data_IF_289673947048
#
_entry.id   IF_289673947048
#
_cell.length_a   1.000
_cell.length_b   1.000
_cell.length_c   1.000
_cell.angle_alpha   90.00
_cell.angle_beta   90.00
_cell.angle_gamma   90.00
#
_symmetry.space_group_name_H-M   'P 1'
#
loop_
_entity.id
_entity.type
_entity.pdbx_description
1 polymer ?
#
# COMPACT_ATOMS: atom_id res chain seq x y z
N UNK A 1 -21.01 -51.04 1.30
CA UNK A 1 -19.86 -50.71 1.78
C UNK A 1 -19.79 -49.40 2.30
N UNK A 2 -19.77 -49.15 3.88
CA UNK A 2 -20.45 -47.79 4.55
C UNK A 2 -19.78 -46.61 4.85
N UNK A 3 -20.50 -45.95 4.68
CA UNK A 3 -20.69 -43.99 5.24
C UNK A 3 -19.52 -43.66 6.36
N UNK A 4 -18.95 -44.85 6.90
CA UNK A 4 -17.36 -44.71 7.95
C UNK A 4 -16.22 -44.79 7.31
N UNK A 5 -15.98 -45.31 6.27
CA UNK A 5 -15.00 -44.95 5.36
C UNK A 5 -14.54 -44.09 4.85
N UNK A 6 -15.87 -42.62 4.41
CA UNK A 6 -15.54 -42.08 3.91
C UNK A 6 -15.16 -40.51 4.67
N UNK A 7 -15.58 -41.15 6.32
CA UNK A 7 -15.52 -39.56 7.54
C UNK A 7 -14.28 -40.44 7.98
N UNK A 8 -13.52 -41.35 7.77
CA UNK A 8 -12.62 -41.67 8.35
C UNK A 8 -11.24 -41.67 7.36
N UNK A 9 -11.75 -41.61 5.77
CA UNK A 9 -10.83 -40.80 5.25
C UNK A 9 -10.74 -39.28 4.93
N UNK A 10 -11.36 -38.29 5.10
CA UNK A 10 -11.93 -37.17 5.82
C UNK A 10 -10.94 -36.14 6.70
N UNK A 11 -10.96 -36.99 8.05
CA UNK A 11 -10.37 -36.90 9.11
C UNK A 11 -9.12 -37.61 8.98
N UNK A 12 -8.69 -38.37 8.53
CA UNK A 12 -7.59 -38.32 7.88
C UNK A 12 -6.84 -37.38 7.15
N UNK A 13 -7.25 -36.48 6.55
CA UNK A 13 -6.86 -35.47 5.06
C UNK A 13 -7.14 -34.45 5.85
N UNK A 14 -7.80 -33.83 6.86
CA UNK A 14 -7.40 -32.89 7.53
C UNK A 14 -6.45 -32.86 8.88
N UNK A 15 -6.21 -34.15 9.64
CA UNK A 15 -5.41 -34.42 10.07
C UNK A 15 -3.50 -33.98 9.48
N UNK A 16 -3.73 -34.47 8.62
CA UNK A 16 -2.38 -34.77 7.53
C UNK A 16 -2.02 -33.53 7.12
N UNK A 17 -3.36 -32.73 6.86
CA UNK A 17 -3.19 -31.24 6.55
C UNK A 17 -2.50 -30.57 7.85
N UNK A 18 -3.16 -30.56 9.01
CA UNK A 18 -2.65 -30.15 10.29
C UNK A 18 -1.43 -30.48 10.29
N UNK A 19 -1.08 -31.66 10.13
CA UNK A 19 0.23 -31.93 10.60
C UNK A 19 1.64 -31.27 9.55
N UNK A 20 1.31 -31.55 8.56
CA UNK A 20 2.05 -31.13 7.12
C UNK A 20 2.07 -29.32 7.58
N UNK A 21 1.53 -28.45 7.99
CA UNK A 21 1.56 -26.82 8.40
C UNK A 21 2.03 -27.16 9.86
N UNK A 22 2.28 -28.16 10.28
CA UNK A 22 2.78 -28.11 12.15
C UNK A 22 3.91 -28.29 11.65
N UNK A 23 4.72 -29.00 10.17
CA UNK A 23 5.78 -29.79 9.88
C UNK A 23 6.78 -28.47 9.76
N UNK A 24 5.73 -28.04 8.82
CA UNK A 24 6.61 -26.38 7.98
C UNK A 24 6.83 -25.78 8.78
N UNK A 25 6.33 -25.65 9.80
CA UNK A 25 6.23 -24.25 10.86
C UNK A 25 7.41 -24.53 11.91
N UNK A 26 8.31 -25.64 11.81
CA UNK A 26 9.02 -26.23 12.77
C UNK A 26 10.52 -26.53 11.98
N UNK A 27 10.49 -27.16 10.80
CA UNK A 27 11.56 -27.58 10.13
C UNK A 27 12.79 -26.18 9.83
N UNK A 28 13.10 -26.46 10.69
CA UNK A 28 14.66 -25.09 10.57
C UNK A 28 15.20 -25.96 9.49
N UNK A 29 15.18 -25.77 8.30
CA UNK A 29 15.58 -25.96 6.63
C UNK A 29 17.14 -25.28 6.96
N UNK A 30 18.23 -26.11 7.42
CA UNK A 30 20.01 -25.92 7.15
C UNK A 30 19.85 -26.00 5.75
N UNK A 31 20.55 -25.19 4.85
CA UNK A 31 21.23 -25.03 3.49
C UNK A 31 22.25 -25.51 3.89
N UNK A 32 22.83 -26.89 3.48
CA UNK A 32 24.65 -27.27 3.46
C UNK A 32 24.47 -27.45 1.46
N UNK A 33 25.78 -26.49 1.50
CA UNK A 33 26.24 -26.94 0.11
C UNK A 33 25.91 -26.31 -0.92
N UNK A 34 26.03 -25.24 -1.46
CA UNK A 34 26.14 -24.59 -2.98
C UNK A 34 27.85 -24.38 -2.85
N UNK A 35 28.61 -25.01 -3.50
CA UNK A 35 29.91 -24.52 -4.14
C UNK A 35 29.79 -23.38 -5.49
N UNK A 36 29.97 -22.20 -5.22
CA UNK A 36 30.43 -21.32 -5.92
C UNK A 36 31.39 -20.40 -5.19
N UNK A 37 32.48 -20.52 -5.72
CA UNK A 37 33.82 -19.61 -5.89
C UNK A 37 33.84 -18.43 -7.19
N UNK A 38 34.68 -17.39 -6.77
CA UNK A 38 34.15 -16.49 -6.27
C UNK A 38 34.77 -14.89 -7.11
N UNK A 39 33.70 -13.71 -6.92
CA UNK A 39 34.05 -12.27 -6.98
C UNK A 39 35.06 -11.96 -8.16
N UNK A 40 34.82 -10.80 -8.81
CA UNK A 40 35.20 -9.74 -8.96
C UNK A 40 34.91 -9.01 -9.68
N UNK A 41 35.08 -7.14 -9.85
CA UNK A 41 35.45 -5.75 -9.62
C UNK A 41 34.63 -5.21 -10.05
N UNK A 42 33.81 -3.88 -9.45
CA UNK A 42 33.89 -2.31 -9.65
C UNK A 42 34.11 -1.77 -8.42
N UNK A 43 34.68 -0.56 -8.52
CA UNK A 43 35.50 0.68 -7.80
C UNK A 43 33.98 1.47 -7.27
N UNK A 44 33.74 1.37 -5.80
CA UNK A 44 32.83 2.74 -5.86
C UNK A 44 33.64 3.99 -5.83
N UNK A 45 33.05 4.86 -6.54
CA UNK A 45 32.96 6.32 -6.50
C UNK A 45 32.31 6.91 -5.63
N UNK A 46 32.56 7.46 -4.72
CA UNK A 46 31.78 8.28 -3.93
C UNK A 46 30.32 8.93 -4.60
N UNK A 47 29.50 8.73 -3.39
CA UNK A 47 27.99 9.11 -4.09
C UNK A 47 27.94 10.68 -3.98
N UNK A 48 27.67 10.88 -5.86
CA UNK A 48 27.48 12.76 -5.79
C UNK A 48 25.85 13.09 -5.51
N UNK A 49 25.91 14.01 -4.44
CA UNK A 49 24.98 14.33 -3.83
C UNK A 49 24.51 15.53 -4.58
N UNK A 50 23.13 15.35 -5.41
CA UNK A 50 22.72 15.88 -5.92
C UNK A 50 21.92 17.61 -5.01
N UNK A 51 21.89 18.11 -5.31
CA UNK A 51 21.37 19.52 -5.13
C UNK A 51 20.12 19.61 -5.82
N UNK A 52 19.09 19.44 -4.58
CA UNK A 52 17.74 19.77 -4.58
C UNK A 52 17.21 21.38 -4.66
N UNK A 53 16.37 21.76 -5.62
CA UNK A 53 15.49 22.64 -5.62
C UNK A 53 13.60 22.32 -4.88
N UNK A 54 13.70 22.36 -3.36
CA UNK A 54 12.86 22.09 -2.96
C UNK A 54 11.30 23.16 -2.94
N UNK A 55 10.90 23.09 -4.14
CA UNK A 55 9.75 23.82 -4.42
C UNK A 55 8.42 23.27 -3.98
N UNK A 56 7.90 24.06 -3.56
CA UNK A 56 6.19 23.67 -2.53
C UNK A 56 4.97 22.71 -3.21
N UNK A 57 6.00 22.52 -4.56
CA UNK A 57 4.85 21.65 -5.61
C UNK A 57 5.43 20.38 -5.68
N UNK A 58 6.21 19.31 -5.06
CA UNK A 58 7.09 18.11 -5.10
C UNK A 58 6.29 17.54 -4.31
N UNK A 59 5.98 16.75 -4.69
CA UNK A 59 5.18 15.20 -3.56
C UNK A 59 6.19 14.50 -3.42
N UNK A 60 6.44 14.13 -1.85
CA UNK A 60 6.93 13.29 -1.48
C UNK A 60 6.12 12.03 -0.60
N UNK A 61 6.44 10.85 -0.85
CA UNK A 61 6.04 9.19 -0.65
C UNK A 61 7.03 8.60 -0.08
N UNK A 62 6.79 8.21 1.27
CA UNK A 62 7.53 7.72 1.66
C UNK A 62 6.99 6.06 1.78
N UNK A 63 8.03 5.05 1.79
CA UNK A 63 8.04 3.60 1.71
C UNK A 63 9.06 2.72 2.68
N UNK A 64 8.33 1.76 3.42
CA UNK A 64 9.38 0.90 4.26
C UNK A 64 9.48 -0.48 3.65
N UNK A 65 10.71 -1.07 3.09
CA UNK A 65 11.15 -1.70 2.06
C UNK A 65 11.96 -2.76 3.44
N UNK A 66 11.68 -3.57 4.03
CA UNK A 66 11.98 -4.63 4.70
C UNK A 66 12.28 -5.87 5.00
N UNK A 67 12.90 -6.60 4.89
CA UNK A 67 12.57 -8.48 5.09
C UNK A 67 12.45 -8.76 3.60
N UNK A 68 12.91 -8.67 2.61
CA UNK A 68 13.07 -9.29 1.58
C UNK A 68 12.60 -8.63 0.07
N UNK A 69 12.50 -9.43 -0.94
CA UNK A 69 12.49 -8.83 -2.64
C UNK A 69 10.91 -8.58 -2.76
N UNK A 70 9.96 -9.53 -2.17
CA UNK A 70 8.48 -9.38 -2.13
C UNK A 70 7.78 -7.79 -2.49
N UNK A 71 8.40 -7.05 -0.98
CA UNK A 71 7.84 -5.67 -0.58
C UNK A 71 8.74 -4.67 -2.10
N UNK A 72 9.82 -5.18 -2.89
CA UNK A 72 10.17 -4.61 -3.91
C UNK A 72 9.71 -4.66 -5.23
N UNK A 73 8.77 -6.23 -5.45
CA UNK A 73 7.81 -6.10 -6.70
C UNK A 73 6.73 -5.86 -5.82
N UNK A 74 6.15 -5.47 -4.80
CA UNK A 74 4.95 -4.41 -4.21
C UNK A 74 5.39 -3.18 -4.85
N UNK A 75 6.45 -2.62 -4.49
CA UNK A 75 7.18 -1.24 -4.60
C UNK A 75 7.03 -0.86 -5.50
N UNK A 76 7.24 -1.54 -6.88
CA UNK A 76 7.57 -1.61 -8.05
C UNK A 76 5.87 -1.52 -8.82
N UNK A 77 5.21 -2.69 -8.37
CA UNK A 77 3.61 -2.35 -9.01
C UNK A 77 2.81 -0.98 -8.54
N UNK A 78 3.08 -0.55 -7.34
CA UNK A 78 2.48 0.44 -6.53
C UNK A 78 2.69 1.72 -7.52
N UNK A 79 4.29 1.53 -7.98
CA UNK A 79 4.71 2.94 -8.77
C UNK A 79 4.01 2.99 -10.22
N UNK A 80 3.84 1.63 -10.77
CA UNK A 80 3.43 1.40 -12.20
C UNK A 80 1.56 1.89 -11.97
N UNK A 81 1.15 1.90 -10.82
CA UNK A 81 -0.08 2.38 -10.80
C UNK A 81 -0.07 3.83 -10.27
N UNK A 82 0.60 4.47 -9.20
CA UNK A 82 0.68 5.69 -9.73
C UNK A 82 1.31 6.27 -10.80
N UNK A 83 1.89 5.68 -11.55
CA UNK A 83 2.55 6.46 -13.04
C UNK A 83 1.17 6.27 -14.00
N UNK A 84 0.73 4.98 -13.48
CA UNK A 84 -0.66 4.69 -14.52
C UNK A 84 -2.16 5.87 -14.53
N UNK A 85 -2.05 6.26 -12.96
CA UNK A 85 -3.22 7.38 -12.86
C UNK A 85 -2.79 8.84 -13.04
N UNK A 86 -1.03 8.98 -12.88
CA UNK A 86 -0.78 10.23 -13.34
C UNK A 86 -0.76 10.64 -14.63
N UNK A 87 -1.48 9.68 -15.48
CA UNK A 87 -1.05 9.36 -17.23
C UNK A 87 -0.02 9.56 -17.64
N UNK A 88 1.02 8.46 -16.77
CA UNK A 88 2.79 8.41 -17.37
C UNK A 88 2.95 7.04 -18.17
N UNK A 89 2.49 6.89 -18.93
CA UNK A 89 2.28 6.01 -19.62
C UNK A 89 1.97 6.19 -21.08
N UNK A 90 2.92 5.35 -22.00
CA UNK A 90 2.46 5.21 -23.07
C UNK A 90 1.84 4.42 -23.91
N UNK A 91 0.42 4.96 -24.42
CA UNK A 91 -0.79 3.75 -25.09
C UNK A 91 -0.10 3.13 -26.11
N UNK A 92 0.38 4.08 -27.45
CA UNK A 92 0.71 3.42 -28.75
C UNK A 92 2.18 2.24 -28.81
N UNK A 93 2.28 1.56 -27.89
CA UNK A 93 3.49 0.66 -27.88
C UNK A 93 3.07 -0.45 -27.86
N UNK A 94 2.99 -1.45 -28.86
CA UNK A 94 2.00 -2.69 -28.94
C UNK A 94 2.14 -3.70 -27.71
N UNK A 95 3.60 -3.13 -27.18
CA UNK A 95 3.74 -4.72 -25.51
C UNK A 95 2.83 -3.81 -24.89
N UNK A 96 2.72 -2.82 -24.42
CA UNK A 96 1.52 -2.22 -22.87
C UNK A 96 0.46 -2.14 -23.04
N UNK A 97 0.07 -2.50 -24.48
CA UNK A 97 -1.59 -2.74 -24.22
C UNK A 97 -2.02 -4.51 -24.04
N UNK A 98 -0.78 -5.08 -24.49
CA UNK A 98 -1.09 -6.47 -23.95
C UNK A 98 -0.76 -7.00 -22.33
N UNK A 99 -2.02 -7.28 -21.69
CA UNK A 99 -2.28 -8.13 -20.91
C UNK A 99 -2.18 -9.72 -20.89
N UNK A 100 -0.95 -9.93 -19.79
CA UNK A 100 -0.55 -11.18 -19.74
C UNK A 100 -1.63 -11.97 -18.66
N UNK A 101 -2.39 -11.30 -18.11
CA UNK A 101 -3.53 -12.17 -17.21
C UNK A 101 -4.74 -11.62 -17.41
N UNK A 102 -6.33 -12.62 -17.25
CA UNK A 102 -7.18 -12.30 -17.45
C UNK A 102 -7.64 -11.61 -18.74
N UNK A 103 -7.34 -12.16 -19.55
CA UNK A 103 -6.91 -11.59 -20.86
C UNK A 103 -8.88 -11.90 -21.77
N UNK A 104 -9.43 -11.98 -21.22
CA UNK A 104 -10.99 -12.05 -21.42
C UNK A 104 -11.97 -10.97 -20.86
N UNK A 105 -10.95 -10.20 -19.92
CA UNK A 105 -11.37 -8.92 -19.08
C UNK A 105 -10.56 -7.96 -20.39
N UNK A 106 -11.32 -7.78 -21.13
CA UNK A 106 -11.24 -6.43 -22.33
C UNK A 106 -9.93 -5.59 -22.65
N UNK A 107 -8.92 -6.28 -23.40
CA UNK A 107 -7.97 -5.08 -24.35
C UNK A 107 -8.86 -4.05 -24.43
N UNK A 108 -9.86 -3.61 -24.13
CA UNK A 108 -10.64 -2.34 -24.72
C UNK A 108 -10.75 -1.19 -23.47
N UNK A 109 -10.45 -1.96 -21.96
CA UNK A 109 -9.55 -1.38 -20.85
C UNK A 109 -9.09 -0.31 -21.05
N UNK A 110 -8.07 0.02 -21.32
CA UNK A 110 -6.57 1.02 -21.31
C UNK A 110 -7.45 1.98 -22.61
N UNK A 111 -7.85 1.46 -24.09
CA UNK A 111 -8.82 2.56 -25.41
C UNK A 111 -9.97 3.48 -24.58
N UNK A 112 -10.62 2.56 -23.64
CA UNK A 112 -11.51 3.40 -22.86
C UNK A 112 -11.20 4.36 -22.35
N UNK A 113 -10.12 3.71 -21.02
CA UNK A 113 -9.85 4.77 -20.35
C UNK A 113 -8.90 6.00 -20.91
N UNK A 114 -8.13 5.81 -22.14
CA UNK A 114 -7.50 6.75 -23.08
C UNK A 114 -8.57 7.74 -23.64
N UNK A 115 -9.51 7.08 -23.83
CA UNK A 115 -10.96 7.61 -25.02
C UNK A 115 -11.91 8.44 -24.23
N UNK A 116 -11.62 8.39 -22.68
CA UNK A 116 -12.74 9.13 -21.62
C UNK A 116 -11.59 10.23 -21.02
N UNK A 117 -10.67 10.06 -20.77
CA UNK A 117 -9.75 11.02 -20.48
C UNK A 117 -8.97 11.88 -21.11
N UNK A 118 -8.44 11.61 -22.70
CA UNK A 118 -8.07 12.27 -23.53
C UNK A 118 -8.84 13.75 -23.59
N UNK A 119 -10.36 13.62 -23.92
CA UNK A 119 -11.15 14.56 -23.47
C UNK A 119 -11.52 15.36 -22.62
N UNK A 120 -10.42 15.04 -21.53
CA UNK A 120 -10.17 15.92 -19.96
C UNK A 120 -8.95 16.87 -20.18
N UNK A 121 -8.37 17.03 -21.66
CA UNK A 121 -6.41 17.93 -21.36
C UNK A 121 -6.80 19.47 -21.44
N UNK A 122 -7.26 19.60 -20.48
CA UNK A 122 -6.73 20.82 -19.46
C UNK A 122 -5.22 20.30 -18.88
N UNK A 123 -4.05 20.94 -19.56
CA UNK A 123 -2.77 20.40 -18.83
C UNK A 123 -3.07 20.33 -17.51
N UNK A 124 -3.17 18.85 -16.55
CA UNK A 124 -3.22 19.06 -15.55
C UNK A 124 -1.63 18.95 -15.16
N UNK A 125 -1.04 20.05 -14.17
CA UNK A 125 0.37 19.98 -13.64
C UNK A 125 0.76 18.66 -13.10
N UNK A 126 1.92 18.00 -13.82
CA UNK A 126 1.92 17.16 -13.09
C UNK A 126 3.25 17.34 -12.35
N UNK A 127 2.94 17.15 -10.66
CA UNK A 127 3.94 17.28 -9.83
C UNK A 127 4.91 16.55 -9.83
N UNK A 128 5.77 17.03 -9.78
CA UNK A 128 7.53 16.16 -9.38
C UNK A 128 6.72 14.98 -8.39
N UNK A 129 7.46 13.66 -8.39
CA UNK A 129 7.82 12.81 -7.05
C UNK A 129 8.47 12.45 -6.08
N UNK A 130 9.01 12.69 -5.59
CA UNK A 130 10.35 11.92 -4.60
C UNK A 130 10.04 10.98 -4.15
N UNK A 131 10.73 9.28 -4.28
CA UNK A 131 10.53 8.60 -3.09
C UNK A 131 11.17 8.48 -2.18
N UNK A 132 11.02 7.94 -0.94
CA UNK A 132 12.01 8.10 -0.20
C UNK A 132 12.17 6.26 0.49
N UNK A 133 12.90 5.85 0.29
CA UNK A 133 12.79 4.28 0.55
C UNK A 133 13.43 4.01 1.61
N UNK A 134 12.98 3.72 2.58
CA UNK A 134 13.98 3.09 4.41
C UNK A 134 13.88 1.74 3.92
N UNK A 135 15.13 0.85 3.58
CA UNK A 135 15.36 0.26 2.90
C UNK A 135 16.73 -1.06 3.67
N UNK A 136 16.48 -2.03 3.63
CA UNK A 136 17.46 -3.14 3.84
C UNK A 136 18.16 -3.06 2.72
N UNK A 137 19.80 -3.79 2.94
CA UNK A 137 20.83 -3.80 1.96
C UNK A 137 20.24 -4.56 0.72
N UNK A 138 19.55 -5.66 0.80
CA UNK A 138 18.79 -6.42 -0.22
C UNK A 138 17.90 -5.65 -1.11
N UNK A 139 16.59 -4.83 -0.62
CA UNK A 139 16.06 -4.45 -1.33
C UNK A 139 16.77 -2.60 -1.80
N UNK A 140 17.28 -1.91 -1.07
CA UNK A 140 18.20 -1.15 -1.77
C UNK A 140 18.76 -1.18 -2.79
N UNK A 141 19.85 -2.78 -3.02
CA UNK A 141 20.29 -3.25 -4.31
C UNK A 141 19.17 -3.19 -5.38
N UNK A 142 18.40 -3.61 -5.29
CA UNK A 142 17.58 -4.21 -6.24
C UNK A 142 16.43 -2.42 -6.49
N UNK A 143 15.75 -2.02 -5.64
CA UNK A 143 15.58 -0.39 -6.03
C UNK A 143 16.25 0.41 -6.44
N UNK A 144 17.23 0.46 -6.14
CA UNK A 144 18.34 1.10 -7.22
C UNK A 144 18.89 0.69 -7.96
N UNK A 145 19.02 -0.33 -8.65
CA UNK A 145 18.98 -1.15 -9.77
C UNK A 145 17.58 -0.68 -11.01
N UNK A 146 17.04 -1.38 -9.98
CA UNK A 146 15.60 -0.80 -11.01
C UNK A 146 15.22 0.80 -11.39
N UNK A 147 15.10 1.64 -10.59
CA UNK A 147 14.85 2.85 -10.36
C UNK A 147 16.09 3.63 -11.00
N UNK A 148 16.95 3.27 -11.51
CA UNK A 148 18.24 3.68 -12.30
C UNK A 148 17.93 3.22 -13.89
N UNK A 149 17.33 1.97 -13.96
CA UNK A 149 17.52 1.25 -15.09
C UNK A 149 16.00 2.29 -15.74
N UNK A 150 15.00 2.86 -14.74
CA UNK A 150 14.52 2.76 -15.29
C UNK A 150 14.03 3.93 -15.72
N UNK A 151 14.38 5.24 -15.47
CA UNK A 151 14.81 6.59 -16.46
C UNK A 151 13.49 7.65 -16.51
N UNK A 152 13.09 7.06 -15.09
CA UNK A 152 11.29 8.11 -15.33
C UNK A 152 11.11 9.77 -14.89
N UNK A 153 11.08 9.95 -15.91
CA UNK A 153 11.23 11.96 -15.89
C UNK A 153 10.03 12.40 -14.60
N UNK A 154 10.51 13.50 -13.90
CA UNK A 154 10.05 14.06 -12.76
C UNK A 154 10.04 13.16 -11.43
N UNK A 155 10.78 12.07 -12.02
CA UNK A 155 10.52 11.50 -10.64
C UNK A 155 12.08 10.89 -10.17
N UNK A 156 12.61 11.12 -8.63
CA UNK A 156 13.47 10.77 -8.01
C UNK A 156 13.09 10.08 -6.55
N UNK A 157 14.91 9.57 -6.47
CA UNK A 157 14.70 8.56 -4.91
C UNK A 157 15.71 8.48 -4.25
N UNK A 158 15.63 8.60 -2.67
CA UNK A 158 16.22 8.12 -1.34
C UNK A 158 16.03 7.34 -0.92
N UNK A 159 17.17 7.06 -0.51
CA UNK A 159 17.85 5.67 0.67
C UNK A 159 17.92 5.88 1.25
N UNK A 160 17.50 5.86 2.58
CA UNK A 160 17.52 5.31 3.48
C UNK A 160 17.72 3.97 4.56
N UNK A 161 19.18 3.81 4.71
CA UNK A 161 19.44 2.34 5.28
C UNK A 161 18.82 2.04 6.56
N UNK A 162 18.44 0.85 6.91
CA UNK A 162 17.52 0.77 7.92
C UNK A 162 18.59 0.32 9.13
N UNK A 163 19.66 0.07 9.11
CA UNK A 163 20.79 -0.26 10.23
C UNK A 163 21.40 0.90 10.60
N UNK A 164 20.86 1.93 9.96
CA UNK A 164 20.87 3.68 10.52
C UNK A 164 19.75 3.81 12.07
N UNK A 165 18.68 3.08 11.85
CA UNK A 165 17.81 4.06 12.37
C UNK A 165 17.35 2.39 13.45
N UNK A 166 17.71 1.26 13.19
CA UNK A 166 17.22 -0.26 13.75
C UNK A 166 17.16 -0.52 14.98
N UNK A 167 18.66 -0.14 15.70
CA UNK A 167 18.37 0.08 17.40
C UNK A 167 17.83 0.64 18.14
N UNK A 168 17.36 1.62 17.89
CA UNK A 168 16.50 2.89 18.11
C UNK A 168 15.11 2.34 18.50
N UNK A 169 14.39 1.10 17.37
CA UNK A 169 13.33 0.29 17.81
C UNK A 169 13.27 -1.34 18.21
N UNK A 170 14.57 -1.80 17.73
CA UNK A 170 15.02 -3.28 17.85
C UNK A 170 14.52 -3.97 19.26
N UNK A 171 14.27 -3.25 20.46
CA UNK A 171 13.46 -3.41 21.68
C UNK A 171 12.56 -3.78 21.84
N UNK A 172 11.43 -2.86 21.13
CA UNK A 172 9.96 -3.14 21.02
C UNK A 172 9.70 -4.39 20.15
N UNK A 173 8.78 -5.25 20.76
CA UNK A 173 7.89 -6.67 20.27
C UNK A 173 6.82 -6.18 19.41
N UNK A 174 6.63 -6.42 18.77
CA UNK A 174 5.58 -6.41 17.84
C UNK A 174 4.87 -7.81 17.15
N UNK A 175 3.75 -7.69 17.49
CA UNK A 175 2.70 -9.12 15.99
C UNK A 175 2.87 -8.99 14.95
N UNK A 176 3.02 -7.39 14.63
CA UNK A 176 3.20 -7.46 12.90
C UNK A 176 4.00 -8.38 12.00
N UNK A 177 3.86 -8.77 10.86
CA UNK A 177 4.18 -9.94 10.05
C UNK A 177 6.14 -9.11 10.04
N UNK A 178 6.35 -7.79 9.89
CA UNK A 178 7.43 -7.37 10.07
C UNK A 178 8.44 -6.95 11.41
N UNK A 179 8.04 -7.34 12.77
CA UNK A 179 7.87 -7.29 13.88
C UNK A 179 8.60 -5.78 14.34
N UNK A 180 9.89 -5.93 14.73
CA UNK A 180 9.97 -4.49 15.66
C UNK A 180 10.00 -3.53 14.17
N UNK A 181 11.19 -3.72 13.10
CA UNK A 181 11.10 -3.23 11.80
C UNK A 181 9.72 -2.08 11.83
N UNK A 182 8.38 -2.64 12.05
CA UNK A 182 7.02 -1.65 11.75
C UNK A 182 7.55 -0.47 12.69
N UNK A 183 7.64 -0.41 13.31
CA UNK A 183 8.33 1.06 14.11
C UNK A 183 9.32 2.13 13.57
N UNK A 184 9.33 1.43 12.79
CA UNK A 184 10.64 2.54 12.06
C UNK A 184 9.84 3.46 11.05
N UNK A 185 8.14 4.02 10.56
CA UNK A 185 7.05 4.75 10.85
C UNK A 185 7.40 5.89 11.64
N UNK A 186 7.45 5.61 12.82
CA UNK A 186 7.70 6.21 13.77
C UNK A 186 8.59 7.40 13.95
N UNK A 187 9.98 6.75 13.15
CA UNK A 187 11.37 7.76 13.21
C UNK A 187 11.25 8.72 11.72
N UNK A 188 10.66 8.49 11.09
CA UNK A 188 9.90 9.28 9.55
C UNK A 188 10.45 10.83 10.15
N UNK A 189 10.36 11.49 11.00
CA UNK A 189 10.12 12.78 11.39
C UNK A 189 12.52 13.03 11.58
N UNK A 190 12.97 11.90 11.68
CA UNK A 190 14.19 12.02 12.00
C UNK A 190 15.00 11.28 11.11
N UNK A 191 14.15 10.09 10.13
CA UNK A 191 14.87 10.12 9.04
C UNK A 191 14.73 10.80 7.49
N UNK A 192 14.22 11.62 7.97
CA UNK A 192 13.73 12.29 6.45
C UNK A 192 14.52 13.87 6.51
N UNK A 193 15.05 14.88 5.58
CA UNK A 193 15.97 15.68 5.84
C UNK A 193 14.88 16.65 6.43
N UNK A 194 15.27 17.82 7.04
CA UNK A 194 14.11 18.95 7.52
C UNK A 194 13.83 20.39 7.38
N UNK A 195 13.90 19.51 5.99
CA UNK A 195 13.54 20.85 4.61
C UNK A 195 12.20 19.88 4.06
N UNK A 196 12.49 19.06 3.96
CA UNK A 196 10.81 17.94 3.82
C UNK A 196 9.88 18.67 4.80
N UNK A 197 8.88 19.37 4.36
CA UNK A 197 7.64 19.81 5.73
C UNK A 197 6.58 18.78 5.51
N UNK A 198 5.78 17.85 4.42
CA UNK A 198 4.95 16.97 4.10
C UNK A 198 5.42 15.80 3.49
N UNK A 199 5.31 14.21 4.12
CA UNK A 199 5.16 13.07 3.48
C UNK A 199 4.15 12.08 3.62
N UNK A 200 3.63 11.51 2.46
CA UNK A 200 2.55 10.44 2.33
C UNK A 200 3.84 9.31 2.84
N UNK A 201 3.22 8.78 3.58
CA UNK A 201 3.71 7.41 3.61
C UNK A 201 2.98 6.14 3.59
N UNK A 202 3.03 4.92 2.77
CA UNK A 202 2.42 4.16 1.90
C UNK A 202 3.12 2.76 2.64
N UNK A 203 2.00 1.84 2.73
CA UNK A 203 2.90 0.39 2.69
C UNK A 203 2.69 -0.18 1.27
N UNK A 204 3.37 -0.86 1.24
CA UNK A 204 4.30 -1.77 -0.26
C UNK A 204 2.95 -2.11 -0.74
N UNK A 205 1.71 -2.52 -0.44
CA UNK A 205 0.68 -3.98 -1.24
C UNK A 205 -0.45 -2.76 -0.80
N UNK A 206 0.00 -2.18 -1.24
CA UNK A 206 -1.10 -0.84 -1.81
C UNK A 206 -1.17 -0.39 -3.19
N UNK A 207 -2.42 -0.08 -3.84
CA UNK A 207 -2.57 -0.07 -5.63
C UNK A 207 -4.01 1.20 -5.65
N UNK A 208 -2.78 2.26 -6.15
CA UNK A 208 -3.96 3.50 -6.25
C UNK A 208 -4.60 3.15 -7.55
N UNK A 209 -5.79 3.80 -7.56
CA UNK A 209 -7.00 4.29 -7.80
C UNK A 209 -7.58 5.30 -8.59
N UNK A 210 -6.78 6.57 -8.44
CA UNK A 210 -6.66 7.78 -7.94
C UNK A 210 -5.57 8.55 -8.43
N UNK A 211 -5.50 9.85 -9.36
CA UNK A 211 -3.78 10.42 -8.43
C UNK A 211 -3.85 10.68 -7.40
N UNK A 212 -2.51 10.69 -7.30
CA UNK A 212 -1.99 10.67 -5.90
C UNK A 212 -1.79 11.90 -5.40
N UNK A 213 -1.87 13.35 -6.62
CA UNK A 213 -1.86 14.70 -6.34
C UNK A 213 -2.86 15.26 -5.22
N UNK A 214 -4.47 14.16 -6.08
CA UNK A 214 -5.66 14.46 -4.75
C UNK A 214 -5.65 13.83 -3.41
N UNK A 215 -4.52 13.13 -3.10
CA UNK A 215 -4.42 12.52 -2.00
C UNK A 215 -3.48 13.38 -1.15
N UNK A 216 -2.29 13.97 -2.16
CA UNK A 216 -1.21 15.16 -1.17
C UNK A 216 -2.37 16.21 -1.13
N UNK A 217 -3.13 16.69 -2.21
CA UNK A 217 -3.92 17.70 -1.64
C UNK A 217 -4.75 17.94 -0.35
N UNK A 218 -5.11 16.75 0.06
CA UNK A 218 -5.90 16.58 1.46
C UNK A 218 -4.99 17.40 2.48
N UNK A 219 -3.64 17.71 2.31
CA UNK A 219 -2.67 18.38 3.32
C UNK A 219 -3.01 19.73 3.61
N UNK A 220 -3.68 20.50 2.46
CA UNK A 220 -4.53 21.91 2.57
C UNK A 220 -5.98 22.11 3.24
N UNK A 221 -6.39 20.67 3.76
CA UNK A 221 -7.50 20.44 4.50
C UNK A 221 -7.51 20.54 5.84
N UNK A 222 -5.69 20.33 6.42
CA UNK A 222 -5.53 20.51 7.59
C UNK A 222 -5.41 21.66 8.18
N UNK A 223 -6.35 21.86 9.26
CA UNK A 223 -6.48 22.48 10.51
C UNK A 223 -4.94 23.23 10.39
N UNK A 224 -4.62 24.34 11.18
CA UNK A 224 -3.26 24.89 12.06
C UNK A 224 -2.90 23.46 13.09
N UNK A 225 -3.65 22.95 13.61
CA UNK A 225 -3.24 21.81 14.92
C UNK A 225 -3.42 20.77 14.32
N UNK A 226 -3.91 20.18 12.94
CA UNK A 226 -3.59 18.84 12.81
C UNK A 226 -2.40 18.33 11.88
N UNK A 227 -1.94 17.49 12.37
CA UNK A 227 -0.58 16.79 11.58
C UNK A 227 -0.31 15.53 11.09
N UNK A 228 -1.48 14.47 11.81
CA UNK A 228 -1.61 13.31 11.13
C UNK A 228 -2.52 12.69 10.06
N UNK A 229 -2.98 12.72 8.91
CA UNK A 229 -3.66 12.02 8.24
C UNK A 229 -3.87 10.87 8.25
N UNK A 230 -4.57 10.28 8.48
CA UNK A 230 -4.76 8.82 8.42
C UNK A 230 -6.34 8.15 8.87
N UNK A 231 -6.92 7.31 8.16
CA UNK A 231 -7.94 6.35 7.50
C UNK A 231 -8.51 5.44 8.79
N UNK A 232 -9.54 5.65 9.10
CA UNK A 232 -10.14 4.52 10.17
C UNK A 232 -9.85 3.15 9.77
N UNK A 233 -9.66 2.18 11.18
CA UNK A 233 -9.76 1.02 10.44
C UNK A 233 -10.96 0.19 11.12
N UNK A 234 -11.14 -0.76 9.95
CA UNK A 234 -12.06 -1.47 9.05
C UNK A 234 -12.44 -2.69 9.72
N UNK A 235 -11.45 -3.27 10.26
CA UNK A 235 -11.42 -4.56 10.79
C UNK A 235 -11.39 -4.11 12.67
N UNK A 236 -13.44 -4.55 13.28
CA UNK A 236 -13.44 -4.30 14.30
C UNK A 236 -13.09 -5.02 15.69
N UNK A 237 -12.21 -6.66 15.18
CA UNK A 237 -12.15 -7.23 16.18
C UNK A 237 -10.43 -6.99 16.51
N UNK A 238 -10.01 -5.87 16.71
CA UNK A 238 -9.08 -5.05 16.86
C UNK A 238 -9.23 -4.68 18.42
N UNK A 239 -10.46 -3.71 18.25
CA UNK A 239 -11.14 -2.96 19.25
C UNK A 239 -12.40 -3.87 20.04
N UNK A 240 -12.98 -5.12 19.25
CA UNK A 240 -13.43 -5.70 19.73
C UNK A 240 -13.02 -6.74 20.90
N UNK A 241 -11.74 -7.46 20.45
CA UNK A 241 -11.41 -8.55 21.30
C UNK A 241 -10.44 -7.94 22.51
N UNK A 242 -9.63 -6.73 21.69
CA UNK A 242 -8.90 -6.39 23.29
C UNK A 242 -9.55 -5.14 24.49
N UNK A 243 -10.87 -4.35 23.64
CA UNK A 243 -11.52 -3.68 24.27
C UNK A 243 -10.51 -1.78 24.68
N UNK A 244 -10.96 -1.08 25.44
CA UNK A 244 -10.94 0.13 25.25
C UNK A 244 -8.63 0.01 26.41
N UNK A 245 -9.06 -0.73 27.02
CA UNK A 245 -7.90 -0.94 28.00
C UNK A 245 -6.84 -1.41 27.74
N UNK A 246 -7.16 -2.47 26.28
CA UNK A 246 -5.62 -2.93 25.96
C UNK A 246 -5.72 -2.23 24.32
N UNK A 247 -6.65 -1.09 23.91
CA UNK A 247 -6.47 -0.61 22.53
C UNK A 247 -6.96 1.05 22.38
N UNK A 248 -6.07 1.74 23.35
CA UNK A 248 -5.89 2.92 23.79
C UNK A 248 -6.34 3.73 22.40
N UNK A 249 -7.42 3.95 21.63
CA UNK A 249 -7.71 4.60 20.58
C UNK A 249 -8.96 5.36 20.35
N UNK A 250 -9.24 5.84 19.71
CA UNK A 250 -10.66 6.85 18.98
C UNK A 250 -11.07 5.88 18.64
N UNK A 251 -12.48 5.44 18.66
CA UNK A 251 -13.52 4.77 18.00
C UNK A 251 -12.88 3.75 17.58
N UNK A 252 -12.88 2.59 16.72
CA UNK A 252 -11.96 1.61 16.44
C UNK A 252 -10.27 1.44 16.42
N UNK A 253 -9.56 2.95 16.41
CA UNK A 253 -8.88 3.25 15.90
C UNK A 253 -8.03 3.43 14.26
N UNK A 254 -7.17 3.42 13.89
CA UNK A 254 -7.13 3.66 12.28
C UNK A 254 -5.83 3.31 12.31
N UNK A 255 -5.61 2.81 10.84
CA UNK A 255 -4.86 2.31 10.21
C UNK A 255 -3.63 2.29 9.71
N UNK A 256 -2.59 2.15 9.86
CA UNK A 256 -1.65 2.76 9.50
C UNK A 256 -0.41 2.30 8.22
N UNK A 257 -1.73 1.85 7.47
CA UNK A 257 -1.03 1.06 5.69
C UNK A 257 -0.79 3.07 5.16
N UNK A 258 -1.28 3.94 5.65
CA UNK A 258 -1.32 5.39 5.41
C UNK A 258 -1.22 6.13 5.90
N UNK A 259 -0.59 6.89 5.96
CA UNK A 259 0.27 8.64 6.42
C UNK A 259 0.31 9.69 5.64
N UNK A 260 -0.72 10.40 5.98
CA UNK A 260 -0.39 11.94 5.94
C UNK A 260 0.06 12.65 6.74
N UNK A 261 1.43 12.82 6.57
CA UNK A 261 2.44 13.61 7.92
C UNK A 261 2.86 14.84 7.58
N UNK A 262 2.40 16.12 8.22
CA UNK A 262 3.00 17.07 8.54
C UNK A 262 4.13 17.16 8.93
N UNK A 263 5.62 16.83 8.84
CA UNK A 263 6.99 16.67 9.60
C UNK A 263 7.22 17.98 10.38
N UNK A 264 7.10 19.30 9.74
CA UNK A 264 7.31 20.47 10.63
C UNK A 264 6.35 20.46 11.68
N UNK A 265 5.07 20.84 11.55
CA UNK A 265 4.18 20.05 12.80
C UNK A 265 4.85 19.54 14.18
N UNK A 266 4.91 18.21 13.29
CA UNK A 266 4.99 16.91 14.35
C UNK A 266 6.24 17.25 15.27
N UNK A 267 7.19 17.55 14.05
CA UNK A 267 8.50 18.35 14.69
C UNK A 267 8.66 19.16 16.07
N UNK A 268 7.83 20.07 15.49
CA UNK A 268 7.73 21.50 16.26
C UNK A 268 6.95 20.92 17.44
N UNK A 269 6.15 19.92 17.27
CA UNK A 269 5.27 19.21 18.80
C UNK A 269 6.36 18.13 19.67
N UNK A 270 7.66 17.89 19.25
CA UNK A 270 8.50 16.93 19.76
C UNK A 270 7.69 15.49 19.97
N UNK A 271 7.14 15.17 18.95
CA UNK A 271 6.80 14.05 18.34
C UNK A 271 7.79 12.91 18.68
N UNK A 272 8.63 12.91 18.49
CA UNK A 272 10.26 11.59 19.02
C UNK A 272 10.10 11.37 20.24
N UNK A 273 9.84 12.23 21.11
CA UNK A 273 9.83 12.52 22.09
C UNK A 273 8.79 11.59 23.22
N UNK A 274 7.44 11.71 22.21
CA UNK A 274 5.80 11.51 22.46
C UNK A 274 5.73 10.51 22.39
N UNK A 275 6.14 9.75 21.06
CA UNK A 275 5.44 8.47 20.59
C UNK A 275 7.11 7.37 21.22
N UNK A 276 8.28 7.87 21.57
CA UNK A 276 9.10 6.85 22.13
C UNK A 276 8.12 6.96 24.17
N UNK A 277 8.16 7.68 24.45
CA UNK A 277 7.31 7.65 25.88
C UNK A 277 6.19 6.98 25.88
N UNK A 278 4.97 6.63 24.48
CA UNK A 278 3.83 6.10 24.99
C UNK A 278 4.17 4.42 24.24
N UNK A 279 4.98 4.09 23.38
CA UNK A 279 5.68 3.27 22.81
C UNK A 279 6.21 2.17 23.96
N UNK A 280 6.92 2.92 25.08
CA UNK A 280 8.01 2.42 26.46
C UNK A 280 6.63 2.04 27.35
N UNK A 281 5.91 3.02 27.79
CA UNK A 281 4.30 2.75 28.22
C UNK A 281 3.74 1.65 27.76
N UNK A 282 3.09 1.88 26.54
CA UNK A 282 2.80 0.62 26.17
C UNK A 282 3.17 -0.93 26.79
N UNK A 283 4.37 -0.82 26.38
CA UNK A 283 5.17 -2.06 25.95
C UNK A 283 5.01 -2.64 27.44
N UNK A 284 5.81 -1.71 28.80
CA UNK A 284 5.91 -2.13 30.02
C UNK A 284 4.08 -2.86 30.60
N UNK A 285 3.42 -2.32 30.03
CA UNK A 285 1.73 -2.96 30.30
C UNK A 285 1.68 -4.05 29.80
N UNK A 286 1.77 -3.86 28.12
CA UNK A 286 1.46 -5.26 27.38
C UNK A 286 2.52 -6.13 26.77
N UNK A 287 3.59 -5.59 27.13
CA UNK A 287 4.55 -6.70 27.10
C UNK A 287 5.18 -7.08 25.15
N UNK A 288 3.99 -7.22 24.40
CA UNK A 288 3.81 -7.24 22.64
C UNK A 288 2.54 -5.93 22.49
N UNK A 289 2.95 -5.22 21.05
CA UNK A 289 1.89 -4.62 20.69
C UNK A 289 1.64 -5.57 19.13
N UNK A 290 0.14 -5.90 19.42
CA UNK A 290 -0.17 -6.69 18.27
C UNK A 290 -0.09 -5.96 17.02
N UNK A 291 -0.15 -4.81 16.50
CA UNK A 291 -0.03 -4.48 15.47
C UNK A 291 1.22 -3.16 15.17
N UNK A 292 2.07 -3.54 16.51
CA UNK A 292 3.42 -2.36 16.23
C UNK A 292 3.23 -1.18 16.25
N UNK A 293 3.65 -0.33 15.23
CA UNK A 293 3.74 1.46 15.31
C UNK A 293 2.22 1.91 15.39
N UNK A 294 0.86 0.90 14.43
CA UNK A 294 -0.31 1.48 14.64
C UNK A 294 -0.84 1.44 15.73
N UNK A 295 -0.92 0.77 16.89
CA UNK A 295 -0.76 1.10 18.29
C UNK A 295 -0.44 2.16 19.23
N UNK A 296 0.67 2.38 18.97
CA UNK A 296 1.71 3.57 19.07
C UNK A 296 0.98 4.89 19.01
N UNK A 297 0.28 5.40 17.12
CA UNK A 297 0.33 6.03 16.92
C UNK A 297 -1.74 6.28 17.01
N UNK A 298 -2.07 5.24 17.20
CA UNK A 298 -3.17 5.33 17.72
C UNK A 298 -3.44 5.77 18.98
N UNK A 299 -2.59 5.84 19.84
CA UNK A 299 -2.09 5.71 21.48
C UNK A 299 -2.30 7.53 21.80
N UNK A 300 -1.30 7.60 21.02
CA UNK A 300 -0.85 9.19 20.94
C UNK A 300 -1.96 9.78 20.38
N UNK A 301 -2.84 9.51 19.15
CA UNK A 301 -3.99 10.05 18.91
C UNK A 301 -4.95 10.37 19.69
N UNK A 302 -4.96 9.37 20.68
CA UNK A 302 -6.24 8.92 21.68
C UNK A 302 -6.01 10.56 22.75
N UNK A 303 -5.02 10.63 22.86
CA UNK A 303 -4.18 11.53 23.91
C UNK A 303 -4.22 12.96 23.42
N UNK A 304 -4.06 13.23 21.97
CA UNK A 304 -3.39 14.63 20.85
C UNK A 304 -4.76 14.63 20.10
N UNK A 305 -6.17 14.38 20.09
CA UNK A 305 -6.82 14.56 19.24
C UNK A 305 -7.25 15.28 18.27
N UNK A 306 -6.85 16.74 18.74
CA UNK A 306 -6.80 17.59 17.37
C UNK A 306 -5.53 17.09 16.96
N UNK A 307 -4.54 16.96 16.56
CA UNK A 307 -3.58 16.45 15.52
C UNK A 307 -4.26 15.44 15.16
N UNK A 308 -5.12 15.32 15.00
CA UNK A 308 -5.82 14.21 14.35
C UNK A 308 -6.70 14.79 12.75
N UNK A 309 -6.73 14.10 11.34
CA UNK A 309 -7.12 14.50 10.45
C UNK A 309 -7.82 13.10 9.82
N UNK A 310 -8.97 12.70 9.61
CA UNK A 310 -9.95 11.75 9.39
C UNK A 310 -9.58 11.51 7.84
N UNK A 311 -8.91 10.94 7.22
CA UNK A 311 -9.27 11.26 5.73
C UNK A 311 -9.98 10.03 5.36
N UNK A 312 -10.98 10.46 4.51
CA UNK A 312 -12.26 9.71 3.70
C UNK A 312 -11.39 8.29 3.41
N UNK A 313 -12.68 7.16 4.01
CA UNK A 313 -12.20 5.59 3.95
C UNK A 313 -11.84 5.13 2.60
N UNK A 314 -12.84 5.84 1.23
CA UNK A 314 -12.19 5.18 0.61
C UNK A 314 -10.47 5.60 -0.37
N UNK A 315 -9.75 6.76 0.77
CA UNK A 315 -8.11 6.51 0.69
C UNK A 315 -7.58 5.23 1.62
N UNK A 316 -7.73 4.59 2.02
CA UNK A 316 -7.49 3.26 2.56
C UNK A 316 -8.29 1.93 2.64
N UNK A 317 -8.77 1.62 1.33
CA UNK A 317 -9.54 0.32 1.58
C UNK A 317 -9.10 -0.89 1.66
N UNK A 318 -9.77 -1.39 3.09
CA UNK A 318 -8.70 -2.53 3.86
C UNK A 318 -9.14 -4.29 3.44
N UNK A 319 -8.39 -4.95 2.99
CA UNK A 319 -8.88 -6.22 2.87
C UNK A 319 -7.86 -7.65 3.40
N UNK A 320 -7.97 -6.98 4.34
CA UNK A 320 -7.60 -7.79 5.59
C UNK A 320 -8.74 -9.07 6.12
N UNK A 321 -8.35 -9.90 6.66
CA UNK A 321 -9.43 -10.65 7.12
C UNK A 321 -10.33 -10.01 8.43
N UNK A 322 -10.81 -10.21 8.56
CA UNK A 322 -12.37 -9.83 9.32
C UNK A 322 -12.38 -7.93 8.94
N UNK A 323 -11.79 -7.28 8.18
CA UNK A 323 -12.71 -6.18 7.43
C UNK A 323 -14.23 -5.99 7.06
N UNK A 324 -14.42 -5.19 7.94
CA UNK A 324 -16.15 -5.24 7.40
C UNK A 324 -16.37 -4.13 6.69
N UNK A 325 -16.75 -4.61 5.12
CA UNK A 325 -16.89 -3.60 3.86
C UNK A 325 -18.01 -1.91 4.40
N UNK A 326 -18.76 -2.95 5.09
CA UNK A 326 -20.15 -1.73 5.54
C UNK A 326 -19.27 -0.31 6.27
N UNK A 327 -18.59 -0.60 6.93
CA UNK A 327 -17.89 0.78 7.76
C UNK A 327 -16.81 1.24 6.41
N UNK A 328 -17.09 1.35 5.16
CA UNK A 328 -16.40 1.66 4.11
C UNK A 328 -16.90 1.07 3.01
N UNK A 329 -18.41 1.48 2.05
CA UNK A 329 -19.65 1.00 1.23
C UNK A 329 -18.81 1.80 0.54
N UNK A 330 -17.61 1.50 -0.99
CA UNK A 330 -17.19 1.55 -2.00
C UNK A 330 -17.75 0.75 -3.35
N UNK A 331 -17.79 1.22 -4.38
CA UNK A 331 -17.63 0.31 -5.46
C UNK A 331 -15.95 0.45 -6.09
N UNK A 332 -15.68 -0.58 -7.31
CA UNK A 332 -14.34 -0.04 -7.74
C UNK A 332 -14.48 -0.11 -8.68
N UNK A 333 -14.43 0.93 -9.53
CA UNK A 333 -14.61 0.31 -11.20
C UNK A 333 -13.36 1.03 -11.39
N UNK A 334 -12.84 0.27 -12.74
CA UNK A 334 -11.79 0.58 -13.80
C UNK A 334 -12.54 1.37 -14.54
N UNK A 335 -13.36 2.22 -14.96
CA UNK A 335 -14.27 3.14 -15.69
C UNK A 335 -13.94 1.97 -16.94
N UNK A 336 -15.25 1.03 -16.96
CA UNK A 336 -15.99 0.46 -18.30
C UNK A 336 -16.28 1.59 -18.65
N UNK A 337 -16.13 2.24 -20.13
CA UNK A 337 -17.42 2.35 -21.13
C UNK A 337 -17.87 1.18 -21.13
N UNK A 338 -19.33 1.32 -21.16
CA UNK A 338 -20.02 0.36 -22.10
C UNK A 338 -20.10 1.06 -23.46
N UNK A 339 -20.26 0.06 -24.78
CA UNK A 339 -20.74 0.66 -25.89
C UNK A 339 -21.43 1.57 -26.45
N UNK A 340 -22.06 2.46 -25.70
CA UNK A 340 -22.90 3.21 -26.43
C UNK A 340 -22.44 4.83 -26.54
N UNK A 341 -22.33 4.54 -27.96
CA UNK A 341 -22.28 5.76 -29.00
C UNK A 341 -22.86 6.97 -28.79
N UNK A 342 -23.51 7.21 -27.49
CA UNK A 342 -23.70 8.72 -27.53
C UNK A 342 -23.33 9.81 -26.67
N UNK A 343 -22.50 10.40 -27.63
CA UNK A 343 -21.29 11.26 -27.10
C UNK A 343 -21.76 12.83 -26.17
N UNK A 344 -23.18 13.07 -26.15
CA UNK A 344 -23.61 13.90 -26.07
C UNK A 344 -24.02 13.97 -24.44
N UNK A 345 -24.21 12.71 -24.33
CA UNK A 345 -24.53 12.57 -22.76
C UNK A 345 -23.60 12.03 -21.84
N UNK A 346 -22.26 12.01 -22.52
CA UNK A 346 -21.16 11.72 -21.83
C UNK A 346 -20.67 12.76 -20.59
N UNK A 347 -20.64 13.82 -21.16
CA UNK A 347 -20.61 15.09 -20.60
C UNK A 347 -21.34 15.27 -19.16
N UNK A 348 -22.39 15.08 -19.20
CA UNK A 348 -23.65 14.93 -18.45
C UNK A 348 -23.20 13.82 -17.58
N UNK A 349 -22.85 12.48 -18.02
CA UNK A 349 -22.52 11.48 -17.13
C UNK A 349 -21.58 11.63 -16.26
N UNK A 350 -20.42 12.45 -16.50
CA UNK A 350 -19.30 11.95 -16.05
C UNK A 350 -19.20 13.38 -14.36
N UNK A 351 -19.76 14.26 -15.06
CA UNK A 351 -20.26 15.53 -14.03
C UNK A 351 -20.70 14.69 -13.34
N UNK A 352 -21.83 14.09 -13.34
CA UNK A 352 -22.58 13.02 -12.41
C UNK A 352 -22.02 12.09 -11.74
N UNK A 353 -21.46 11.30 -12.20
CA UNK A 353 -20.77 10.23 -11.72
C UNK A 353 -19.71 10.56 -10.66
N UNK A 354 -19.28 11.47 -10.50
CA UNK A 354 -18.34 12.01 -9.11
C UNK A 354 -19.09 12.56 -8.32
N UNK A 355 -20.13 12.86 -8.40
CA UNK A 355 -21.58 12.90 -7.79
C UNK A 355 -22.82 12.24 -7.55
N UNK A 356 -23.29 11.64 -8.41
CA UNK A 356 -24.81 11.22 -8.68
C UNK A 356 -25.35 9.54 -9.41
N UNK A 357 -24.59 8.88 -10.12
CA UNK A 357 -25.07 7.98 -10.42
C UNK A 357 -24.16 6.65 -10.07
N UNK A 358 -23.37 6.68 -8.70
CA UNK A 358 -23.09 5.55 -8.25
C UNK A 358 -23.64 5.43 -6.73
N UNK A 359 -24.25 4.88 -6.03
CA UNK A 359 -24.86 5.07 -4.87
C UNK A 359 -23.70 4.80 -3.73
N UNK A 360 -22.52 4.54 -3.95
CA UNK A 360 -21.66 4.49 -3.43
C UNK A 360 -20.36 5.06 -4.02
N UNK A 361 -19.09 5.68 -3.21
CA UNK A 361 -18.18 6.23 -4.15
C UNK A 361 -17.75 4.94 -4.09
N UNK A 362 -16.29 5.45 -5.55
CA UNK A 362 -15.61 4.87 -6.60
C UNK A 362 -14.10 4.79 -5.38
N UNK A 363 -13.84 3.66 -4.90
CA UNK A 363 -12.83 3.26 -4.08
C UNK A 363 -11.17 4.09 -4.94
N UNK A 364 -10.46 5.02 -4.38
CA UNK A 364 -9.21 5.76 -4.50
C UNK A 364 -8.02 4.75 -4.51
N UNK A 365 -8.01 4.12 -3.58
CA UNK A 365 -6.63 3.41 -2.91
C UNK A 365 -7.01 2.00 -2.31
N UNK A 366 -6.80 1.19 -2.93
CA UNK A 366 -6.72 -0.33 -2.39
C UNK A 366 -5.39 -0.68 -1.81
N UNK A 367 -5.98 -1.38 -0.45
CA UNK A 367 -5.12 -1.89 0.81
C UNK A 367 -5.10 -3.34 0.94
N UNK A 368 -3.43 -4.00 0.52
CA UNK A 368 -4.13 -5.30 0.69
C UNK A 368 -3.42 -6.16 1.89
N UNK A 369 -3.95 -5.56 3.09
CA UNK A 369 -3.32 -5.86 4.34
C UNK A 369 -3.92 -7.82 4.93
N UNK A 370 -3.96 -8.14 3.75
CA UNK A 370 -4.38 -9.75 3.78
C UNK A 370 -3.14 -10.39 4.19
N UNK A 371 -2.92 -11.46 5.05
CA UNK A 371 -1.18 -12.31 5.06
C UNK A 371 -0.79 -13.12 3.76
N UNK A 372 -2.11 -13.80 3.05
CA UNK A 372 -1.37 -14.68 2.05
C UNK A 372 -1.49 -13.14 0.68
N UNK A 373 -0.40 -13.05 0.45
CA UNK A 373 -0.15 -11.81 -0.79
C UNK A 373 -0.11 -12.09 -2.20
N UNK A 374 -0.47 -11.42 -3.13
CA UNK A 374 -0.33 -11.78 -4.52
C UNK A 374 0.76 -12.75 -5.17
N UNK A 375 2.06 -12.32 -4.38
CA UNK A 375 3.50 -12.45 -5.11
C UNK A 375 3.84 -14.20 -4.71
N UNK A 376 2.99 -14.77 -3.53
CA UNK A 376 3.20 -16.46 -3.12
C UNK A 376 2.83 -17.36 -4.54
N UNK A 377 1.66 -16.50 -5.31
CA UNK A 377 0.85 -17.13 -6.51
C UNK A 377 1.44 -16.54 -8.19
N UNK A 378 2.44 -15.46 -8.29
CA UNK A 378 2.81 -15.38 -9.10
C UNK A 378 3.76 -16.38 -10.11
N UNK A 379 3.75 -16.42 -11.38
CA UNK A 379 3.30 -15.63 -12.38
C UNK A 379 1.94 -16.64 -12.82
N UNK A 380 1.47 -17.50 -11.85
CA UNK A 380 0.35 -18.27 -11.86
C UNK A 380 -0.61 -17.22 -11.30
N UNK A 381 -1.65 -16.88 -11.38
CA UNK A 381 -2.84 -16.05 -10.48
C UNK A 381 -3.91 -16.77 -10.78
N UNK A 382 -4.29 -17.14 -8.94
CA UNK A 382 -5.41 -17.77 -8.42
C UNK A 382 -6.40 -17.40 -9.10
N UNK A 383 -7.18 -17.86 -9.61
CA UNK A 383 -8.57 -18.07 -10.65
C UNK A 383 -9.72 -17.98 -9.52
N UNK A 384 -10.21 -17.16 -9.52
CA UNK A 384 -11.36 -16.70 -8.77
C UNK A 384 -13.12 -16.92 -9.64
N UNK A 385 -13.76 -17.81 -9.12
CA UNK A 385 -15.08 -18.24 -9.94
C UNK A 385 -15.70 -16.74 -10.04
N UNK A 386 -16.11 -16.54 -11.47
CA UNK A 386 -16.61 -14.72 -11.90
C UNK A 386 -17.95 -14.72 -10.46
N UNK A 387 -18.07 -13.59 -10.31
CA UNK A 387 -19.06 -13.41 -9.33
C UNK A 387 -20.81 -13.29 -10.58
N UNK A 388 -21.74 -13.11 -9.83
CA UNK A 388 -22.87 -12.51 -10.05
C UNK A 388 -23.01 -11.29 -9.71
N UNK A 389 -22.15 -10.15 -10.65
CA UNK A 389 -22.02 -8.78 -10.05
C UNK A 389 -23.51 -8.37 -10.07
N UNK A 390 -24.50 -8.32 -9.45
CA UNK A 390 -25.40 -7.35 -8.91
C UNK A 390 -25.11 -5.68 -9.39
N UNK A 391 -25.94 -4.99 -9.56
CA UNK A 391 -25.34 -3.45 -9.78
C UNK A 391 -25.79 -2.84 -8.70
N UNK A 392 -26.66 -3.07 -8.38
CA UNK A 392 -27.53 -2.27 -6.92
C UNK A 392 -26.45 -2.56 -5.46
N UNK A 393 -25.11 -3.31 -5.48
CA UNK A 393 -24.56 -3.06 -3.66
C UNK A 393 -23.56 -2.86 -4.28
N UNK A 394 -22.63 -2.38 -3.33
CA UNK A 394 -21.48 -1.83 -2.72
C UNK A 394 -20.49 -3.12 -2.89
N UNK A 395 -18.95 -3.27 -3.22
CA UNK A 395 -18.39 -4.68 -3.91
C UNK A 395 -18.22 -5.28 -2.45
N UNK A 396 -18.12 -6.22 -1.93
CA UNK A 396 -17.87 -7.43 -1.46
C UNK A 396 -15.91 -7.37 -1.07
N UNK A 397 -15.77 -7.56 0.28
CA UNK A 397 -14.13 -7.74 0.37
C UNK A 397 -13.49 -8.93 -0.69
N UNK A 398 -14.50 -10.22 -0.82
CA UNK A 398 -13.71 -10.84 -2.30
C UNK A 398 -13.97 -10.21 -3.50
N UNK A 399 -15.15 -9.42 -3.71
CA UNK A 399 -14.91 -9.02 -5.27
C UNK A 399 -13.85 -7.87 -4.87
N UNK A 400 -13.40 -7.14 -4.38
CA UNK A 400 -12.07 -5.69 -4.09
C UNK A 400 -10.92 -6.71 -4.00
N UNK A 401 -10.66 -7.56 -3.51
CA UNK A 401 -9.45 -8.79 -3.17
C UNK A 401 -9.20 -8.97 -4.93
N UNK A 402 -10.13 -9.41 -5.68
CA UNK A 402 -10.30 -10.40 -6.87
C UNK A 402 -9.62 -8.98 -7.72
N UNK A 403 -10.44 -7.66 -7.91
CA UNK A 403 -10.16 -7.14 -8.49
C UNK A 403 -8.55 -6.27 -8.19
N UNK A 404 -8.12 -6.20 -6.93
CA UNK A 404 -6.51 -6.19 -6.65
C UNK A 404 -5.82 -7.24 -7.37
N UNK A 405 -6.49 -8.73 -7.44
CA UNK A 405 -5.26 -9.40 -8.07
C UNK A 405 -4.99 -9.00 -9.31
N UNK A 406 -6.30 -8.99 -9.83
CA UNK A 406 -6.29 -8.59 -11.22
C UNK A 406 -5.60 -7.47 -11.86
N UNK A 407 -5.57 -6.12 -11.45
CA UNK A 407 -4.85 -4.91 -11.41
C UNK A 407 -3.39 -5.46 -11.61
N UNK A 408 -3.19 -5.94 -10.23
CA UNK A 408 -1.66 -6.34 -9.46
C UNK A 408 -0.83 -7.00 -10.35
N UNK A 409 -1.68 -8.13 -11.08
CA UNK A 409 -1.04 -9.05 -11.80
C UNK A 409 -0.60 -8.77 -12.82
N UNK A 410 -1.71 -7.72 -13.53
CA UNK A 410 -1.43 -7.42 -14.81
C UNK A 410 -0.42 -5.52 -15.11
N UNK A 411 -0.75 -5.34 -13.80
CA UNK A 411 0.61 -4.21 -13.96
C UNK A 411 2.10 -4.78 -13.65
N UNK A 412 2.08 -6.10 -12.83
CA UNK A 412 3.29 -6.62 -12.27
C UNK A 412 4.03 -6.79 -13.54
N UNK A 413 3.27 -7.63 -14.55
CA UNK A 413 3.49 -8.06 -15.77
C UNK A 413 3.95 -6.86 -16.66
N UNK A 414 3.33 -5.71 -16.69
CA UNK A 414 3.38 -4.84 -17.73
C UNK A 414 4.89 -4.12 -17.64
N UNK A 415 5.71 -3.99 -19.37
CA UNK A 415 6.64 -3.53 -19.33
C UNK A 415 7.11 -2.03 -18.39
N UNK A 416 8.30 -1.78 -17.81
CA UNK A 416 8.73 -0.60 -17.55
C UNK A 416 8.73 0.36 -18.69
N UNK A 417 9.11 -0.14 -19.46
CA UNK A 417 9.63 0.81 -20.51
C UNK A 417 7.88 1.40 -21.33
N UNK A 418 6.74 0.74 -20.90
CA UNK A 418 5.42 1.60 -20.71
C UNK A 418 5.09 3.15 -20.04
N UNK A 419 6.36 3.08 -19.71
CA UNK A 419 6.11 4.55 -18.68
C UNK A 419 6.95 5.96 -18.80
N UNK A 420 6.53 6.90 -18.44
CA UNK A 420 7.43 8.07 -18.64
C UNK A 420 7.59 8.92 -17.55
#
# INVERSE_FOLDING_TARGET
MSSGYRLVALLLFVTLWIYIIYEIKHSSMIILGGEFDPVCKYKMKPMYQPYYDFHNDTIHIAMLLADGIDNCYQAETQIKSILFHQKRWYPSKDDCCHFKHFTHINSNWLTANDRVQSFNEAKRERFPIVFHFIVDQLPYEFMNRLMSDWGLDGISVQFYPIKNYEARVESFKSGHYAGHKSYLKLLITQILPTEIKKVIVLDADILLNDDISNLWSIFDEFSKDQCIGIAAEQNPTFYSNMGKRFWPALGYGYNAGILLIHLTKLRARGWDKIWMKTAFNLMSEKRILPTGEQDVINAVLNQNKHWLYEIPCKWNIQLSAFSMRERCPVVWEFLLNTDDDDHNNYRRKKTLHDDIVLQYPNAKLIHFNAHVKPEYFFPTPLRFPLPFDKSDEYHSTIQLSRKYFQLYYNLRSMSRYCFR
#
